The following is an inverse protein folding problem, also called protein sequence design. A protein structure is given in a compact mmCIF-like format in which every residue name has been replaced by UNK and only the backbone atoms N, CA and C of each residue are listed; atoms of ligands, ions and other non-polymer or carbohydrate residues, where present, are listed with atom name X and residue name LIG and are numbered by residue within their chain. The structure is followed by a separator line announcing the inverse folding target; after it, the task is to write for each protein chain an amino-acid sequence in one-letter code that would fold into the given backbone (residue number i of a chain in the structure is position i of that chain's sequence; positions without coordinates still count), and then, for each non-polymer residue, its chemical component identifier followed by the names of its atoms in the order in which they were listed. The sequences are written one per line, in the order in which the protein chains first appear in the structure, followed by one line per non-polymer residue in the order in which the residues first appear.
data_IF_462095928695
#
_entry.id   IF_462095928695
#
_cell.length_a   1.000
_cell.length_b   1.000
_cell.length_c   1.000
_cell.angle_alpha   90.00
_cell.angle_beta   90.00
_cell.angle_gamma   90.00
#
_symmetry.space_group_name_H-M   'P 1'
#
loop_
_entity.id
_entity.type
_entity.pdbx_description
1 polymer ?
#
# COMPACT_ATOMS: atom_id res chain seq x y z
N UNK A 1 -16.07 0.95 6.88
CA UNK A 1 -16.34 0.40 5.86
C UNK A 1 -16.23 1.38 4.47
N UNK A 2 -15.45 1.67 4.11
CA UNK A 2 -15.34 3.06 2.96
C UNK A 2 -15.22 2.62 1.33
N UNK A 3 -16.07 3.14 1.08
CA UNK A 3 -16.34 2.53 -0.86
C UNK A 3 -15.42 3.97 -1.63
N UNK A 4 -14.43 2.91 -2.16
CA UNK A 4 -13.29 3.62 -3.82
C UNK A 4 -14.51 4.00 -4.91
N UNK A 5 -14.58 5.21 -5.34
CA UNK A 5 -15.25 5.38 -6.63
C UNK A 5 -14.73 4.52 -7.94
N UNK A 6 -13.93 3.75 -7.72
CA UNK A 6 -12.75 3.23 -8.90
C UNK A 6 -13.30 1.89 -8.57
N UNK A 7 -12.84 1.18 -7.39
CA UNK A 7 -12.79 0.32 -6.76
C UNK A 7 -13.80 -0.23 -5.90
N UNK A 8 -14.79 0.04 -5.75
CA UNK A 8 -15.64 -0.27 -4.91
C UNK A 8 -15.45 -0.49 -3.45
N UNK A 9 -16.03 -1.22 -3.23
CA UNK A 9 -16.14 -2.07 -1.48
C UNK A 9 -14.45 -2.21 -1.35
N UNK A 10 -14.27 -1.11 -0.71
CA UNK A 10 -12.96 -1.47 0.30
C UNK A 10 -12.77 -1.67 1.68
N UNK A 11 -12.05 -2.93 2.21
CA UNK A 11 -12.20 -4.02 3.62
C UNK A 11 -11.08 -4.39 4.02
N UNK A 12 -11.04 -4.03 5.19
CA UNK A 12 -9.58 -3.98 5.98
C UNK A 12 -9.73 -5.05 7.39
N UNK A 13 -9.37 -6.42 7.38
CA UNK A 13 -9.08 -7.50 8.17
C UNK A 13 -8.88 -6.91 10.20
N UNK A 14 -7.89 -5.60 10.09
CA UNK A 14 -7.76 -5.63 11.52
C UNK A 14 -8.31 -4.10 11.81
N UNK A 15 -8.05 -3.17 11.33
CA UNK A 15 -8.92 -1.85 11.75
C UNK A 15 -9.51 -1.41 11.11
N UNK A 16 -10.56 -0.34 11.79
CA UNK A 16 -11.91 0.41 10.93
C UNK A 16 -10.70 1.54 10.56
N UNK A 17 -10.67 2.21 9.29
CA UNK A 17 -10.07 3.18 9.17
C UNK A 17 -11.43 4.41 9.36
N UNK A 18 -10.87 5.35 9.63
CA UNK A 18 -11.60 6.70 10.06
C UNK A 18 -11.93 7.11 8.52
N UNK A 19 -13.79 7.67 9.09
CA UNK A 19 -14.10 8.23 7.75
C UNK A 19 -13.64 9.54 7.00
N UNK A 20 -12.90 10.25 7.76
CA UNK A 20 -12.13 11.49 7.22
C UNK A 20 -10.88 11.11 7.34
N UNK A 21 -10.45 9.97 7.06
CA UNK A 21 -8.69 9.88 6.80
C UNK A 21 -8.07 9.58 5.34
N UNK A 22 -8.06 10.30 4.81
CA UNK A 22 -7.83 10.72 3.53
C UNK A 22 -6.86 8.96 3.02
N UNK A 23 -7.35 8.54 2.19
CA UNK A 23 -6.58 6.84 2.28
C UNK A 23 -6.13 6.76 0.70
N UNK A 24 -4.90 6.03 0.19
CA UNK A 24 -4.30 6.22 -0.73
C UNK A 24 -4.28 4.46 -1.17
N UNK A 25 -4.52 3.69 -2.45
CA UNK A 25 -5.36 2.61 -2.56
C UNK A 25 -3.55 2.39 -3.76
N UNK A 26 -3.14 1.58 -3.33
CA UNK A 26 -1.60 0.88 -4.17
C UNK A 26 -2.45 -0.39 -4.73
N UNK A 27 -2.35 -0.97 -6.14
CA UNK A 27 -2.68 -2.04 -6.35
C UNK A 27 -1.41 -3.31 -6.65
N UNK A 28 -1.54 -4.47 -6.69
CA UNK A 28 -0.15 -5.14 -6.80
C UNK A 28 0.01 -5.16 -8.36
N UNK A 29 -1.03 -5.29 -8.90
CA UNK A 29 -0.94 -4.94 -10.79
C UNK A 29 0.16 -3.58 -10.75
N UNK A 30 -0.18 -2.62 -10.16
CA UNK A 30 0.20 -1.20 -10.80
C UNK A 30 1.97 -1.16 -11.01
N UNK A 31 2.45 -0.41 -12.04
CA UNK A 31 4.01 -0.71 -11.84
C UNK A 31 4.36 0.22 -11.13
N UNK A 32 3.96 1.29 -11.10
CA UNK A 32 4.17 2.55 -9.72
C UNK A 32 4.01 1.93 -8.03
N UNK A 33 3.54 1.46 -8.05
CA UNK A 33 3.00 0.98 -6.83
C UNK A 33 3.83 0.38 -6.01
N UNK A 34 4.96 -0.44 -6.42
CA UNK A 34 5.97 -0.93 -5.83
C UNK A 34 6.98 0.10 -5.58
N UNK A 35 7.35 0.98 -6.14
CA UNK A 35 8.10 2.00 -5.99
C UNK A 35 7.77 3.08 -4.74
N UNK A 36 6.76 3.25 -4.98
CA UNK A 36 5.98 4.22 -3.99
C UNK A 36 6.42 3.13 -2.61
N UNK A 37 5.88 1.95 -2.33
CA UNK A 37 6.11 1.26 -1.21
C UNK A 37 7.85 1.31 -0.54
N UNK A 38 8.58 1.24 -1.34
CA UNK A 38 9.84 1.02 -0.85
C UNK A 38 10.40 2.63 -0.42
N UNK A 39 10.23 3.34 -1.55
CA UNK A 39 9.71 4.68 -1.07
C UNK A 39 9.71 5.40 0.68
N UNK A 40 7.70 4.73 0.59
CA UNK A 40 7.67 4.30 2.09
C UNK A 40 8.57 4.12 3.02
N UNK A 41 8.90 2.66 2.78
CA UNK A 41 9.45 1.77 3.91
C UNK A 41 10.79 2.42 3.88
N UNK A 42 11.42 3.37 3.07
CA UNK A 42 12.69 4.11 3.33
C UNK A 42 12.14 5.38 4.34
N UNK A 43 10.46 5.98 4.29
CA UNK A 43 10.61 7.06 5.54
C UNK A 43 9.98 6.22 6.61
N UNK A 44 9.49 4.92 7.03
CA UNK A 44 9.58 4.60 8.14
C UNK A 44 11.01 4.38 9.14
N UNK A 45 11.96 4.35 8.10
CA UNK A 45 13.15 3.89 9.03
C UNK A 45 13.70 4.82 9.05
N UNK A 46 13.63 5.97 8.53
CA UNK A 46 13.46 7.36 9.27
C UNK A 46 13.37 7.92 10.71
N UNK A 47 12.06 8.09 10.72
CA UNK A 47 11.39 8.48 11.24
C UNK A 47 11.39 7.61 12.66
N UNK A 48 11.44 6.36 12.78
CA UNK A 48 11.92 5.38 13.57
C UNK A 48 10.17 5.05 14.10
N UNK A 49 9.46 5.14 13.33
CA UNK A 49 7.93 4.70 13.65
C UNK A 49 7.89 3.22 14.35
N UNK A 50 7.31 3.48 15.19
CA UNK A 50 6.59 2.03 16.10
C UNK A 50 6.24 0.85 15.09
N UNK A 51 5.59 0.14 15.97
CA UNK A 51 4.94 -1.47 15.67
C UNK A 51 3.78 -1.73 14.01
N UNK A 52 4.00 -0.57 13.30
CA UNK A 52 3.88 -0.94 11.83
C UNK A 52 4.63 -1.87 11.05
N UNK A 53 4.06 -2.25 10.14
CA UNK A 53 5.29 -3.41 9.09
C UNK A 53 6.03 -2.58 9.18
N UNK A 54 7.46 -3.84 9.81
CA UNK A 54 8.78 -3.39 9.51
C UNK A 54 9.29 -3.05 7.75
N UNK A 55 9.74 -2.02 7.90
CA UNK A 55 10.65 -1.89 6.84
C UNK A 55 11.10 -2.94 6.14
N UNK A 56 11.21 -3.88 6.91
CA UNK A 56 11.35 -5.12 5.72
C UNK A 56 10.26 -5.73 4.96
N UNK A 57 9.52 -6.13 5.72
CA UNK A 57 8.09 -6.33 5.03
C UNK A 57 7.55 -5.61 4.21
N UNK A 58 7.27 -3.99 4.38
CA UNK A 58 7.29 -3.07 3.08
C UNK A 58 7.77 -3.75 2.16
N UNK A 59 9.23 -3.70 1.98
CA UNK A 59 10.30 -4.45 1.03
C UNK A 59 10.32 -5.35 0.40
N UNK A 60 9.33 -6.37 1.34
CA UNK A 60 9.21 -7.74 0.90
C UNK A 60 7.71 -8.13 -0.08
N UNK A 61 6.83 -6.50 0.23
CA UNK A 61 5.72 -6.33 -0.05
C UNK A 61 5.87 -5.89 -1.29
N UNK A 62 7.02 -5.12 -1.30
CA UNK A 62 7.28 -4.03 -2.73
C UNK A 62 7.35 -5.17 -4.21
N UNK A 63 8.60 -6.07 -3.40
CA UNK A 63 8.91 -7.04 -4.12
C UNK A 63 7.91 -8.07 -4.80
N UNK A 64 6.84 -8.32 -4.07
CA UNK A 64 5.65 -9.01 -4.43
C UNK A 64 4.28 -8.67 -5.08
N UNK A 65 4.30 -7.15 -5.14
CA UNK A 65 4.04 -6.33 -6.22
C UNK A 65 4.49 -6.36 -7.97
N UNK A 66 5.90 -6.41 -7.19
CA UNK A 66 6.95 -6.53 -8.75
C UNK A 66 6.48 -7.97 -9.53
N UNK A 67 6.20 -9.13 -8.83
CA UNK A 67 6.02 -10.14 -9.58
C UNK A 67 4.93 -10.37 -9.51
N UNK A 68 3.90 -9.28 -9.20
CA UNK A 68 2.50 -9.65 -9.95
C UNK A 68 2.44 -9.76 -11.37
N UNK A 69 1.35 -10.52 -11.65
CA UNK A 69 0.98 -10.24 -13.12
C UNK A 69 -0.52 -10.55 -13.47
N UNK A 70 -0.67 -10.06 -14.30
CA UNK A 70 -0.08 -8.98 -15.19
C UNK A 70 0.28 -7.56 -14.67
N UNK A 71 1.07 -6.27 -15.19
CA UNK A 71 1.30 -5.56 -14.48
C UNK A 71 1.20 -4.16 -15.38
N UNK A 72 0.52 -3.14 -14.84
CA UNK A 72 -0.47 -1.80 -15.27
C UNK A 72 -0.27 -0.67 -15.34
N UNK A 73 -0.36 0.00 -16.31
CA UNK A 73 -0.17 1.01 -16.08
C UNK A 73 -1.32 1.92 -14.99
N UNK A 74 -1.08 3.08 -13.89
CA UNK A 74 -2.38 3.19 -13.44
C UNK A 74 -3.36 3.98 -14.08
N UNK A 75 -4.15 3.38 -14.96
CA UNK A 75 -5.31 4.75 -15.82
C UNK A 75 -5.48 5.82 -14.78
#
# INVERSE_FOLDING_TARGET
MEMDTKYGQVTTSEKVIPKDEPVFILRGQDILAPTVVRLYADLVGLIGCGPTMSRTELRMLATRMEQWHPRKVPD
#
